data_IF_518481318414
#
_entry.id   IF_518481318414
#
_cell.length_a   1.000
_cell.length_b   1.000
_cell.length_c   1.000
_cell.angle_alpha   90.00
_cell.angle_beta   90.00
_cell.angle_gamma   90.00
#
_symmetry.space_group_name_H-M   'P 1'
#
loop_
_entity.id
_entity.type
_entity.pdbx_description
1 polymer ?
#
# COMPACT_ATOMS: atom_id res chain seq x y z
N UNK A 1 -1.50 -12.41 6.45
CA UNK A 1 -0.19 -11.13 5.66
C UNK A 1 0.51 -11.46 4.55
N UNK A 2 0.54 -10.79 3.44
CA UNK A 2 0.06 -10.74 1.93
C UNK A 2 -1.34 -10.69 1.66
N UNK A 3 -1.94 -11.73 2.45
CA UNK A 3 -3.76 -11.64 2.29
C UNK A 3 -4.80 -10.67 2.27
N UNK A 4 -3.98 -9.98 3.75
CA UNK A 4 -4.43 -8.71 4.11
C UNK A 4 -4.28 -7.30 2.85
N UNK A 5 -2.98 -7.14 2.63
CA UNK A 5 -2.55 -6.47 1.51
C UNK A 5 -3.53 -6.57 0.24
N UNK A 6 -3.54 -7.58 -0.16
CA UNK A 6 -3.71 -7.69 -1.65
C UNK A 6 -5.70 -7.75 -1.46
N UNK A 7 -6.06 -8.24 -0.57
CA UNK A 7 -7.53 -7.61 -0.50
C UNK A 7 -7.69 -5.92 0.03
N UNK A 8 -6.97 -5.01 0.52
CA UNK A 8 -7.38 -3.92 0.86
C UNK A 8 -6.65 -3.47 -0.68
N UNK A 9 -5.56 -3.56 -1.45
CA UNK A 9 -5.40 -3.13 -2.92
C UNK A 9 -6.63 -3.45 -4.10
N UNK A 10 -7.41 -4.48 -3.81
CA UNK A 10 -8.36 -4.96 -4.38
C UNK A 10 -9.80 -3.96 -4.42
N UNK A 11 -9.90 -3.58 -3.07
CA UNK A 11 -10.94 -2.68 -2.71
C UNK A 11 -10.18 -1.21 -3.11
N UNK A 12 -8.70 -0.91 -2.98
CA UNK A 12 -8.80 0.39 -3.77
C UNK A 12 -8.65 0.83 -4.95
N UNK A 13 -8.88 -0.51 -5.93
CA UNK A 13 -8.51 -0.49 -7.76
C UNK A 13 -9.60 -0.31 -7.63
N UNK A 14 -10.96 -1.05 -7.24
CA UNK A 14 -12.36 -0.91 -7.51
C UNK A 14 -12.85 -0.01 -7.51
N UNK A 15 -12.42 1.18 -6.33
CA UNK A 15 -13.12 2.47 -6.25
C UNK A 15 -12.17 3.25 -7.30
N UNK A 16 -11.00 3.12 -7.34
CA UNK A 16 -10.35 4.03 -8.55
C UNK A 16 -10.69 3.78 -9.88
N UNK A 17 -11.12 2.65 -10.86
CA UNK A 17 -12.51 2.01 -11.75
C UNK A 17 -13.90 2.75 -11.60
N UNK A 18 -14.00 2.74 -10.59
CA UNK A 18 -15.80 3.45 -10.52
C UNK A 18 -15.54 5.09 -10.64
N UNK A 19 -14.60 5.90 -10.17
CA UNK A 19 -14.59 7.24 -9.49
C UNK A 19 -13.66 7.65 -10.88
N UNK A 20 -12.50 7.35 -11.24
CA UNK A 20 -11.37 7.72 -12.13
C UNK A 20 -10.59 8.54 -12.06
N UNK A 21 -10.88 8.86 -10.53
CA UNK A 21 -9.98 10.02 -9.86
C UNK A 21 -8.81 9.52 -9.38
N UNK A 22 -7.41 9.30 -9.40
CA UNK A 22 -6.30 8.74 -8.95
C UNK A 22 -5.79 9.86 -7.96
N UNK A 23 -6.29 10.74 -7.77
CA UNK A 23 -5.80 11.84 -6.56
C UNK A 23 -6.46 11.11 -4.97
N UNK A 24 -7.82 10.56 -5.18
CA UNK A 24 -8.99 10.09 -3.79
C UNK A 24 -8.48 8.85 -3.72
N UNK A 25 -8.07 8.49 -4.95
CA UNK A 25 -7.96 6.66 -4.87
C UNK A 25 -6.36 6.49 -4.15
N UNK A 26 -5.33 7.40 -3.95
CA UNK A 26 -4.16 7.59 -3.65
C UNK A 26 -4.70 8.27 -2.20
N UNK A 27 -4.78 9.10 -1.86
CA UNK A 27 -5.51 9.76 -0.67
C UNK A 27 -5.89 8.80 0.10
N UNK A 28 -6.73 7.77 -0.04
CA UNK A 28 -7.74 6.79 0.76
C UNK A 28 -6.72 5.56 0.91
N UNK A 29 -5.49 5.24 -0.32
CA UNK A 29 -5.02 4.42 0.17
C UNK A 29 -3.84 4.71 1.33
N UNK A 30 -3.29 6.00 1.12
CA UNK A 30 -2.45 6.45 2.02
C UNK A 30 -2.94 6.70 3.54
N UNK A 31 -4.59 7.05 3.76
CA UNK A 31 -4.95 7.67 5.09
C UNK A 31 -5.55 5.82 5.70
N UNK A 32 -5.85 4.76 4.86
CA UNK A 32 -5.91 3.24 5.55
C UNK A 32 -4.74 2.51 5.63
N UNK A 33 -4.01 3.16 5.41
CA UNK A 33 -2.38 2.02 5.77
C UNK A 33 -1.30 2.82 6.56
N UNK A 34 -1.43 4.16 6.38
CA UNK A 34 -0.92 5.17 7.17
C UNK A 34 -0.38 4.11 8.83
N UNK A 35 -1.43 4.22 9.09
CA UNK A 35 -0.99 3.86 10.48
C UNK A 35 -0.67 2.65 10.96
N UNK A 36 -0.63 1.53 9.88
CA UNK A 36 -0.17 0.04 10.31
C UNK A 36 1.59 0.49 10.14
N UNK A 37 1.96 1.56 8.92
CA UNK A 37 3.30 1.60 8.70
C UNK A 37 3.47 2.72 9.53
N UNK A 38 3.05 3.76 9.95
CA UNK A 38 3.95 4.42 10.90
C UNK A 38 3.92 3.29 12.54
N UNK A 39 3.08 2.77 12.78
CA UNK A 39 2.85 1.83 14.20
C UNK A 39 4.31 0.78 13.87
N UNK A 40 4.70 0.51 12.83
CA UNK A 40 5.20 -0.98 12.73
C UNK A 40 6.98 0.16 12.67
N UNK A 41 7.25 1.08 12.10
CA UNK A 41 7.99 2.12 11.60
C UNK A 41 8.61 2.55 13.30
N UNK A 42 7.92 2.86 14.04
CA UNK A 42 7.89 3.42 15.45
C UNK A 42 8.28 1.97 16.53
N UNK A 43 8.06 1.18 16.02
CA UNK A 43 8.35 -0.16 16.96
C UNK A 43 10.00 -0.50 17.02
N UNK A 44 10.80 -0.41 15.69
CA UNK A 44 11.96 -0.37 14.87
C UNK A 44 12.83 0.77 15.24
N UNK A 45 12.28 2.09 15.33
CA UNK A 45 12.95 2.85 15.57
C UNK A 45 13.15 2.39 17.39
N UNK A 46 12.26 2.65 17.98
CA UNK A 46 12.83 2.02 19.30
C UNK A 46 13.47 0.94 19.50
N UNK A 47 13.32 -0.32 19.06
CA UNK A 47 14.59 -1.30 19.18
C UNK A 47 15.77 -1.12 18.69
N UNK A 48 16.22 0.06 17.79
CA UNK A 48 17.02 0.30 16.76
C UNK A 48 17.83 1.50 18.11
N UNK A 49 17.04 2.09 18.60
CA UNK A 49 17.60 3.68 19.67
C UNK A 49 17.98 2.89 20.77
N UNK A 50 17.60 0.99 21.23
CA UNK A 50 18.22 0.95 22.31
C UNK A 50 19.81 0.11 21.97
N UNK A 51 20.33 0.13 20.49
CA UNK A 51 21.54 -0.70 20.21
C UNK A 51 22.41 0.91 20.39
N UNK A 52 21.92 2.13 20.76
CA UNK A 52 22.72 3.28 21.05
C UNK A 52 23.48 3.51 22.62
N UNK A 53 22.81 2.24 23.28
CA UNK A 53 23.26 2.59 24.26
C UNK A 53 24.31 1.24 24.86
N UNK A 54 24.45 0.21 23.54
CA UNK A 54 25.84 -0.44 23.15
C UNK A 54 27.22 0.30 23.31
N UNK A 55 27.82 -1.12 24.33
CA UNK A 55 29.44 -0.27 24.17
C UNK A 55 30.16 -0.76 23.31
N UNK A 56 29.42 -1.64 21.88
CA UNK A 56 29.90 -1.78 21.03
C UNK A 56 29.70 -0.64 19.92
N UNK A 57 30.96 -0.06 19.64
CA UNK A 57 30.70 1.34 18.80
C UNK A 57 29.76 0.84 16.91
N UNK A 58 30.48 -0.25 16.57
CA UNK A 58 29.42 -0.67 15.17
C UNK A 58 28.40 -0.94 15.52
N UNK A 59 27.79 -1.16 16.60
CA UNK A 59 26.44 -1.49 17.02
C UNK A 59 25.27 -0.27 17.01
N UNK A 60 26.33 0.79 18.11
CA UNK A 60 26.00 2.01 18.22
C UNK A 60 25.54 2.69 16.76
N UNK A 61 26.79 2.98 15.61
CA UNK A 61 26.69 3.40 14.42
C UNK A 61 25.52 2.63 13.41
N UNK A 62 25.08 1.88 13.44
CA UNK A 62 24.46 0.62 12.88
C UNK A 62 23.07 0.85 13.42
N UNK A 63 22.76 0.92 14.64
CA UNK A 63 21.30 1.12 15.26
C UNK A 63 20.69 2.62 14.83
N UNK A 64 22.18 3.43 14.66
CA UNK A 64 21.38 5.02 15.07
C UNK A 64 21.29 4.72 13.23
N UNK A 65 22.32 4.75 12.38
CA UNK A 65 21.86 4.63 11.14
C UNK A 65 20.60 4.27 10.38
N UNK A 66 20.45 2.96 11.15
CA UNK A 66 18.98 2.20 10.98
C UNK A 66 17.42 2.70 10.99
N UNK A 67 17.74 3.24 12.40
CA UNK A 67 16.40 3.89 13.41
C UNK A 67 16.42 5.11 12.52
N UNK A 68 17.54 5.94 11.63
CA UNK A 68 17.24 7.18 11.01
C UNK A 68 16.73 7.04 9.82
N UNK A 69 17.32 5.98 9.16
CA UNK A 69 17.09 5.78 7.75
C UNK A 69 15.31 5.08 8.03
N UNK A 70 15.04 4.36 8.50
CA UNK A 70 13.41 3.85 8.90
C UNK A 70 12.44 5.25 9.12
N UNK A 71 13.02 6.10 9.66
CA UNK A 71 12.56 7.11 10.45
C UNK A 71 12.09 8.29 9.27
N UNK A 72 13.28 8.33 8.40
CA UNK A 72 12.94 8.96 7.66
C UNK A 72 12.13 8.64 5.81
N UNK A 73 12.13 7.30 5.56
CA UNK A 73 11.25 6.36 4.86
C UNK A 73 9.67 6.44 5.10
N UNK A 74 9.45 6.47 6.49
CA UNK A 74 8.27 6.38 6.76
C UNK A 74 7.90 7.25 7.01
N UNK A 75 8.29 8.62 7.00
CA UNK A 75 8.26 10.28 7.01
C UNK A 75 8.08 10.64 5.71
N UNK A 76 9.06 11.19 5.43
CA UNK A 76 9.75 11.67 3.75
C UNK A 76 9.09 11.29 2.82
N UNK A 77 9.42 10.15 2.78
CA UNK A 77 9.82 9.41 1.55
C UNK A 77 8.15 8.89 1.31
N UNK A 78 7.42 8.36 2.13
CA UNK A 78 6.31 8.28 2.18
C UNK A 78 4.95 9.13 2.16
N UNK A 79 5.29 10.19 2.52
CA UNK A 79 4.17 11.57 3.05
C UNK A 79 4.37 12.32 1.55
N UNK A 80 5.91 12.68 0.87
CA UNK A 80 5.77 13.35 0.32
C UNK A 80 6.45 12.48 -1.14
N UNK A 81 7.71 12.08 -1.14
CA UNK A 81 8.42 11.48 -2.14
C UNK A 81 7.38 10.77 -2.70
N UNK A 82 6.36 9.77 -2.28
CA UNK A 82 5.49 8.49 -2.93
C UNK A 82 4.41 9.18 -3.62
N UNK A 83 3.58 10.37 -3.01
CA UNK A 83 2.72 11.01 -3.80
C UNK A 83 2.68 12.29 -5.01
N UNK A 84 3.89 12.44 -4.62
CA UNK A 84 4.33 13.73 -5.61
C UNK A 84 4.73 12.69 -6.97
N UNK A 85 5.68 11.57 -7.25
CA UNK A 85 5.78 10.40 -7.63
C UNK A 85 5.09 10.06 -8.51
N UNK A 86 4.07 9.85 -7.56
CA UNK A 86 2.80 8.98 -8.35
C UNK A 86 1.60 10.14 -9.17
N UNK A 87 1.78 11.35 -8.41
CA UNK A 87 1.31 12.79 -9.04
C UNK A 87 1.75 13.16 -10.72
N UNK A 88 3.34 13.01 -10.29
CA UNK A 88 3.81 13.59 -11.44
C UNK A 88 3.92 12.33 -12.77
N UNK A 89 3.75 11.01 -12.39
CA UNK A 89 3.99 10.14 -13.10
C UNK A 89 2.34 9.96 -14.10
N UNK A 90 1.36 10.73 -13.31
CA UNK A 90 -0.10 10.38 -13.76
C UNK A 90 -0.53 9.11 -14.08
N UNK A 91 -0.93 9.34 -15.32
CA UNK A 91 -1.52 8.05 -15.85
C UNK A 91 -0.69 6.55 -16.56
N UNK A 92 0.62 7.01 -16.21
CA UNK A 92 1.53 5.74 -16.36
C UNK A 92 1.75 5.13 -15.39
N UNK A 93 1.37 5.63 -13.53
CA UNK A 93 1.55 4.89 -12.61
C UNK A 93 0.58 3.45 -12.53
N UNK A 94 -0.12 3.67 -13.12
CA UNK A 94 -1.30 2.38 -13.62
C UNK A 94 -1.07 1.92 -14.72
N UNK A 95 -0.20 1.79 -15.64
CA UNK A 95 0.43 1.26 -16.92
C UNK A 95 0.42 -0.25 -16.18
N UNK A 96 -0.46 -1.77 -16.10
CA UNK A 96 -0.65 -2.54 -16.33
C UNK A 96 0.20 -3.11 -18.06
N UNK A 97 0.77 -4.06 -18.01
CA UNK A 97 0.90 -4.21 -19.23
C UNK A 97 -0.50 -5.48 -19.52
N UNK A 98 -0.25 -5.33 -21.25
CA UNK A 98 -1.54 -5.80 -21.38
C UNK A 98 -1.36 -7.12 -21.44
N UNK A 99 -0.95 -7.49 -21.06
CA UNK A 99 -0.53 -9.53 -20.69
C UNK A 99 -1.29 -9.89 -19.50
N UNK A 100 -1.80 -8.57 -18.60
CA UNK A 100 -1.98 -8.79 -17.20
C UNK A 100 -3.68 -8.80 -17.02
N UNK A 101 -4.06 -8.57 -18.51
CA UNK A 101 -5.31 -7.74 -18.91
C UNK A 101 -6.62 -8.71 -19.64
N UNK A 102 -6.58 -10.04 -19.26
CA UNK A 102 -7.36 -10.95 -19.24
C UNK A 102 -7.29 -11.98 -18.79
N UNK A 103 -8.87 -12.81 -18.20
CA UNK A 103 -9.69 -12.85 -18.95
C UNK A 103 -10.88 -12.54 -18.32
N UNK A 104 -12.30 -11.47 -18.58
CA UNK A 104 -13.55 -11.49 -18.32
C UNK A 104 -14.19 -12.97 -18.82
N UNK A 105 -14.00 -13.78 -17.97
CA UNK A 105 -14.74 -15.20 -18.65
C UNK A 105 -16.12 -15.26 -17.36
N UNK A 106 -17.39 -14.79 -18.31
CA UNK A 106 -18.73 -14.57 -18.14
C UNK A 106 -18.86 -16.52 -16.77
N UNK A 107 -19.38 -15.99 -15.64
CA UNK A 107 -19.96 -17.35 -15.03
C UNK A 107 -21.43 -16.57 -14.53
N UNK A 108 -22.33 -17.08 -15.25
CA UNK A 108 -23.57 -17.57 -14.29
C UNK A 108 -25.08 -16.00 -14.64
N UNK A 109 -25.22 -15.63 -15.57
CA UNK A 109 -26.03 -15.10 -15.65
C UNK A 109 -26.97 -16.25 -16.28
N UNK A 110 -27.59 -17.76 -15.66
CA UNK A 110 -28.49 -18.21 -15.91
C UNK A 110 -29.21 -18.73 -14.76
N UNK A 111 -30.03 -18.46 -14.26
CA UNK A 111 -30.96 -19.79 -13.70
C UNK A 111 -32.62 -18.45 -13.19
N UNK A 112 -33.16 -17.39 -14.01
CA UNK A 112 -34.08 -16.81 -14.11
C UNK A 112 -35.29 -18.15 -13.43
N UNK A 113 -36.03 -17.80 -12.64
CA UNK A 113 -37.39 -18.01 -11.59
C UNK A 113 -38.18 -18.08 -13.11
N UNK A 114 -38.62 -19.80 -13.36
CA UNK A 114 -39.98 -19.88 -14.08
C UNK A 114 -40.37 -21.42 -13.55
N UNK A 115 -40.19 -21.89 -11.83
CA UNK A 115 -41.58 -22.47 -11.46
C UNK A 115 -42.63 -22.18 -10.95
N UNK A 116 -43.60 -21.53 -11.30
CA UNK A 116 -44.76 -21.88 -11.10
C UNK A 116 -46.14 -22.01 -12.06
N UNK A 117 -46.85 -22.63 -11.79
CA UNK A 117 -47.80 -23.38 -12.71
C UNK A 117 -47.59 -25.41 -13.82
N UNK A 118 -47.84 -25.72 -12.92
CA UNK A 118 -49.50 -26.49 -13.51
C UNK A 118 -49.80 -27.36 -12.42
#
# INVERSE_FOLDING_TARGET
SMDYEVLMLSRIHEEWERTGDNTLAVANGLQKTGGLITGAAAIMVVVFSAFGLSSVIILKQIGLGLALAILIDATLVRALVVPSTMRLMGKWNWWAPAFMRGKKSAVGRDSSEDEGTV
#
